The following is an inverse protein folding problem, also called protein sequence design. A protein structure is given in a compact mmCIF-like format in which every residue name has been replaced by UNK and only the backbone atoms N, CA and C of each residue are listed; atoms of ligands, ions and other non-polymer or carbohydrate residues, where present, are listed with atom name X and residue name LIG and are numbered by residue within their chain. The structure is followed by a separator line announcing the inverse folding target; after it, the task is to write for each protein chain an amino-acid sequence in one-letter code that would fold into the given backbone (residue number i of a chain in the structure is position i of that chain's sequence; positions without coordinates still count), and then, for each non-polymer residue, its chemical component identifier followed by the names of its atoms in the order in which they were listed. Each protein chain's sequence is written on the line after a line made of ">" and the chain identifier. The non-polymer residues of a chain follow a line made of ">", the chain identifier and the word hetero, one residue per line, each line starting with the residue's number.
data_IF_710938250841
#
_entry.id   IF_710938250841
#
_cell.length_a   1.000
_cell.length_b   1.000
_cell.length_c   1.000
_cell.angle_alpha   90.00
_cell.angle_beta   90.00
_cell.angle_gamma   90.00
#
_symmetry.space_group_name_H-M   'P 1'
#
loop_
_entity.id
_entity.type
_entity.pdbx_description
1 polymer ?
#
# COMPACT_ATOMS: atom_id res chain seq x y z
N UNK A 1 -10.32 -29.03 -6.46
CA UNK A 1 -8.98 -28.85 -6.09
C UNK A 1 -8.77 -27.70 -4.71
N UNK A 2 -8.66 -27.99 -3.88
CA UNK A 2 -8.59 -27.20 -2.59
C UNK A 2 -7.69 -25.80 -2.73
N UNK A 3 -7.50 -24.46 -1.78
CA UNK A 3 -7.22 -23.73 -2.00
C UNK A 3 -5.61 -23.95 -1.00
N UNK A 4 -4.70 -23.62 -1.00
CA UNK A 4 -3.68 -24.20 -0.28
C UNK A 4 -3.21 -22.79 0.16
N UNK A 5 -2.81 -22.85 1.77
CA UNK A 5 -2.48 -21.39 1.66
C UNK A 5 -1.00 -21.43 2.18
N UNK A 6 0.00 -20.68 2.47
CA UNK A 6 1.21 -20.85 3.02
C UNK A 6 1.33 -19.42 3.92
N UNK A 7 1.47 -20.40 5.22
CA UNK A 7 1.82 -19.39 6.20
C UNK A 7 3.40 -18.74 6.15
N UNK A 8 3.43 -17.90 7.17
CA UNK A 8 5.10 -16.73 6.95
C UNK A 8 4.52 -15.78 7.76
N UNK A 9 5.53 -16.91 8.85
CA UNK A 9 5.72 -16.55 9.88
C UNK A 9 7.25 -15.86 9.92
N UNK A 10 7.27 -14.34 10.35
CA UNK A 10 7.82 -13.09 10.87
C UNK A 10 8.87 -13.05 12.05
N UNK A 11 10.02 -12.81 11.81
CA UNK A 11 10.74 -12.34 12.79
C UNK A 11 10.54 -10.49 12.90
N UNK A 12 11.01 -9.88 13.99
CA UNK A 12 11.19 -8.62 14.11
C UNK A 12 11.93 -8.28 12.87
N UNK A 13 12.19 -6.93 12.12
CA UNK A 13 12.79 -6.79 11.06
C UNK A 13 12.49 -7.12 9.41
N UNK A 14 11.93 -8.47 9.70
CA UNK A 14 11.91 -8.72 8.16
C UNK A 14 10.32 -8.29 7.68
N UNK A 15 10.12 -8.72 6.82
CA UNK A 15 8.96 -8.50 5.70
C UNK A 15 8.58 -9.11 4.62
N UNK A 16 7.08 -9.09 3.68
CA UNK A 16 7.13 -9.52 2.95
C UNK A 16 6.40 -8.57 1.96
N UNK A 17 6.42 -8.96 0.55
CA UNK A 17 5.48 -8.24 -0.40
C UNK A 17 4.73 -8.80 -1.17
N UNK A 18 3.28 -8.69 -1.41
CA UNK A 18 2.22 -9.25 -2.29
C UNK A 18 1.66 -8.45 -2.74
N UNK A 19 1.51 -8.62 -4.25
CA UNK A 19 0.46 -7.32 -5.11
C UNK A 19 -0.54 -7.57 -4.88
N UNK A 20 -1.77 -6.07 -5.30
CA UNK A 20 -2.62 -5.93 -4.79
C UNK A 20 -3.53 -7.30 -5.45
N UNK A 21 -2.99 -8.14 -6.02
CA UNK A 21 -4.74 -9.39 -6.52
C UNK A 21 -4.29 -10.69 -5.62
N UNK A 22 -3.41 -10.83 -4.66
CA UNK A 22 -3.10 -12.01 -3.74
C UNK A 22 -3.98 -12.39 -2.74
N UNK A 23 -4.74 -12.92 -2.87
CA UNK A 23 -5.75 -12.98 -1.59
C UNK A 23 -4.73 -13.39 -0.39
N UNK A 24 -4.64 -12.74 0.43
CA UNK A 24 -4.09 -12.93 1.72
C UNK A 24 -4.72 -12.49 3.35
N UNK A 25 -4.41 -12.91 4.48
CA UNK A 25 -4.72 -13.24 5.77
C UNK A 25 -4.34 -13.41 6.84
N UNK A 26 -4.56 -12.89 8.08
CA UNK A 26 -3.79 -12.89 9.22
C UNK A 26 -4.48 -13.76 10.31
N UNK A 27 -3.79 -15.12 10.80
CA UNK A 27 -4.56 -15.32 11.90
C UNK A 27 -4.91 -14.53 13.42
N UNK A 28 -5.74 -14.89 14.45
CA UNK A 28 -5.81 -14.33 15.59
C UNK A 28 -4.81 -14.57 16.26
N UNK A 29 -4.11 -13.59 17.05
CA UNK A 29 -3.09 -13.35 18.23
C UNK A 29 -3.58 -14.78 19.21
N UNK A 30 -2.96 -15.55 19.31
CA UNK A 30 -3.39 -16.36 20.31
C UNK A 30 -2.01 -16.61 21.28
N UNK A 31 -1.49 -15.12 21.82
CA UNK A 31 -0.86 -14.78 22.86
C UNK A 31 -0.85 -13.36 23.58
N UNK A 32 -0.33 -13.23 24.92
CA UNK A 32 -0.96 -12.55 25.87
C UNK A 32 -0.01 -11.04 25.44
N UNK A 33 0.98 -10.98 24.49
CA UNK A 33 1.73 -9.75 23.68
C UNK A 33 1.06 -9.66 22.42
N UNK A 34 1.29 -7.89 21.82
CA UNK A 34 0.82 -7.32 20.95
C UNK A 34 1.49 -7.61 19.40
N UNK A 35 0.66 -7.90 18.31
CA UNK A 35 1.72 -8.08 17.13
C UNK A 35 1.07 -6.93 16.40
N UNK A 36 2.43 -6.49 16.53
CA UNK A 36 2.89 -4.89 15.62
C UNK A 36 3.32 -5.38 14.04
N UNK A 37 3.00 -4.96 13.44
CA UNK A 37 2.90 -4.32 11.88
C UNK A 37 2.82 -2.89 11.17
N UNK A 38 3.50 -3.06 10.37
CA UNK A 38 3.67 -1.77 9.40
C UNK A 38 3.57 -2.08 7.81
N UNK A 39 2.33 -1.35 7.26
CA UNK A 39 1.52 -1.69 5.82
C UNK A 39 1.84 -0.47 5.26
N UNK A 40 2.73 -0.89 4.08
CA UNK A 40 2.86 0.54 2.80
C UNK A 40 2.66 -0.06 1.48
N UNK A 41 1.95 0.53 0.93
CA UNK A 41 1.13 0.33 -0.26
C UNK A 41 2.37 0.73 -1.00
N UNK A 42 3.19 0.07 -2.39
CA UNK A 42 3.48 0.90 -3.53
C UNK A 42 3.01 0.39 -4.70
N UNK A 43 3.07 1.58 -5.16
CA UNK A 43 2.27 1.79 -6.45
C UNK A 43 3.06 2.07 -7.81
N UNK A 44 3.17 2.13 -9.11
CA UNK A 44 3.86 2.70 -10.07
C UNK A 44 3.68 4.27 -10.12
N UNK A 45 4.43 4.88 -10.74
CA UNK A 45 4.50 5.84 -11.23
C UNK A 45 3.69 6.44 -12.20
N UNK A 46 2.83 7.71 -12.27
CA UNK A 46 1.66 8.22 -12.78
C UNK A 46 1.11 7.12 -12.60
N UNK A 47 0.69 6.35 -11.88
CA UNK A 47 -0.61 6.14 -11.82
C UNK A 47 -1.87 6.82 -11.22
N UNK A 48 -3.06 6.89 -11.58
CA UNK A 48 -4.57 7.41 -11.50
C UNK A 48 -5.87 7.16 -10.76
N UNK A 49 -6.48 8.24 -10.38
CA UNK A 49 -7.37 7.84 -9.75
C UNK A 49 -8.74 6.96 -10.47
N UNK A 50 -9.07 5.87 -10.35
CA UNK A 50 -9.70 4.48 -10.59
C UNK A 50 -10.96 5.43 -10.41
N UNK A 51 -11.79 5.41 -9.47
CA UNK A 51 -12.78 6.45 -9.21
C UNK A 51 -13.10 5.44 -7.58
N UNK A 52 -12.73 4.45 -7.27
CA UNK A 52 -12.46 3.83 -5.92
C UNK A 52 -11.91 3.99 -4.78
N UNK A 53 -11.88 4.99 -3.61
CA UNK A 53 -11.48 5.27 -3.06
C UNK A 53 -10.74 4.01 -1.83
N UNK A 54 -9.85 3.98 -1.72
CA UNK A 54 -9.10 3.29 -0.71
C UNK A 54 -8.51 3.84 0.42
N UNK A 55 -7.45 4.09 0.94
CA UNK A 55 -7.04 4.25 2.05
C UNK A 55 -6.42 6.13 1.96
N UNK A 56 -7.21 7.05 0.99
CA UNK A 56 -6.97 8.52 0.66
C UNK A 56 -8.07 8.90 1.40
N UNK A 57 -7.19 10.13 2.40
CA UNK A 57 -8.23 10.76 3.04
C UNK A 57 -9.24 12.00 2.19
N UNK A 58 -10.84 12.03 2.66
CA UNK A 58 -12.10 12.25 2.05
C UNK A 58 -11.57 13.33 1.69
N UNK A 59 -11.06 14.44 2.08
CA UNK A 59 -10.45 15.98 1.93
C UNK A 59 -9.53 15.78 0.46
N UNK A 60 -8.77 15.11 -0.02
CA UNK A 60 -7.74 14.44 -1.25
C UNK A 60 -8.75 13.97 -2.14
N UNK A 61 -9.74 13.18 -1.50
CA UNK A 61 -10.73 12.23 -2.43
C UNK A 61 -11.49 13.69 -3.60
N UNK A 62 -12.03 14.45 -2.44
CA UNK A 62 -13.26 15.17 -3.13
C UNK A 62 -12.47 15.96 -4.36
N UNK A 63 -10.85 16.53 -3.75
CA UNK A 63 -10.27 17.68 -4.89
C UNK A 63 -9.81 16.22 -6.51
N UNK A 64 -10.04 15.58 -6.07
CA UNK A 64 -9.59 14.34 -7.22
C UNK A 64 -10.72 14.24 -7.99
N UNK A 65 -10.33 13.50 -9.60
CA UNK A 65 -11.79 13.51 -10.81
C UNK A 65 -10.94 11.99 -11.01
N UNK A 66 -11.62 11.29 -11.71
CA UNK A 66 -11.56 10.06 -12.06
C UNK A 66 -10.28 10.13 -12.89
N UNK A 67 -9.23 9.47 -13.26
CA UNK A 67 -7.98 9.54 -14.12
C UNK A 67 -7.04 10.97 -13.83
N UNK A 68 -7.56 11.36 -12.88
CA UNK A 68 -6.33 12.52 -12.66
C UNK A 68 -5.22 11.39 -11.55
N UNK A 69 -3.58 12.07 -11.80
CA UNK A 69 -2.74 11.25 -11.29
C UNK A 69 -2.56 11.72 -10.03
N UNK A 70 -1.80 10.33 -9.28
CA UNK A 70 -1.88 10.61 -7.93
C UNK A 70 -0.58 10.45 -7.63
N UNK A 71 -0.33 12.54 -7.56
CA UNK A 71 1.07 12.96 -7.59
C UNK A 71 0.91 14.31 -6.57
N UNK A 72 1.13 13.51 -5.35
CA UNK A 72 1.40 14.61 -4.14
C UNK A 72 2.34 13.88 -3.47
N UNK A 73 3.59 14.91 -3.27
CA UNK A 73 4.25 14.51 -1.92
C UNK A 73 4.35 14.15 -0.84
N UNK A 74 3.17 14.45 0.04
CA UNK A 74 2.91 14.46 1.31
C UNK A 74 2.15 12.76 1.22
N UNK A 75 1.35 13.17 0.38
CA UNK A 75 0.77 11.47 0.41
C UNK A 75 1.09 10.22 -0.29
N UNK A 76 1.69 10.59 -1.85
CA UNK A 76 2.08 9.59 -2.44
C UNK A 76 3.89 9.61 -2.91
N UNK A 77 4.82 9.83 -1.66
CA UNK A 77 5.96 10.41 -2.34
C UNK A 77 6.29 9.30 -3.52
N UNK A 78 7.06 9.76 -4.23
CA UNK A 78 7.77 9.19 -5.46
C UNK A 78 9.42 8.86 -4.52
N UNK A 79 8.85 7.56 -4.53
CA UNK A 79 10.28 6.64 -3.67
C UNK A 79 11.57 6.49 -4.69
N UNK A 80 11.56 6.58 -5.65
CA UNK A 80 12.91 6.53 -6.44
C UNK A 80 12.71 6.70 -8.58
N UNK A 81 13.15 8.07 -9.16
CA UNK A 81 13.33 7.82 -10.18
C UNK A 81 14.94 8.41 -10.68
N UNK A 82 14.90 8.09 -12.15
CA UNK A 82 16.32 8.19 -12.66
C UNK A 82 16.77 9.84 -12.76
N UNK A 83 15.63 10.30 -13.24
CA UNK A 83 15.30 11.87 -13.69
C UNK A 83 13.91 12.67 -13.42
N UNK A 84 13.45 11.97 -12.38
CA UNK A 84 12.00 12.82 -12.02
C UNK A 84 12.15 13.21 -10.67
N UNK A 85 12.19 14.68 -10.37
CA UNK A 85 12.12 14.88 -9.03
C UNK A 85 11.28 14.86 -8.37
N UNK A 86 11.13 15.01 -7.07
CA UNK A 86 9.89 15.38 -6.20
C UNK A 86 9.17 16.49 -6.54
N UNK A 87 7.79 16.70 -6.50
CA UNK A 87 6.68 18.08 -6.83
C UNK A 87 7.51 18.71 -6.07
N UNK A 88 7.23 18.74 -4.78
CA UNK A 88 7.84 19.59 -4.01
C UNK A 88 9.71 20.21 -3.96
N UNK A 89 10.28 19.86 -4.61
CA UNK A 89 11.96 19.78 -4.45
C UNK A 89 12.07 20.91 -5.04
#
# INVERSE_FOLDING_TARGET
>A
PGVMFAPAPMKAGSCSFHNGLVAHGAGANMTPGWRRAMTCADMPDGSSLNGQKNVLPDAMVARLKIGDVLEDDAQNPLIYHQSKAYITA
#
